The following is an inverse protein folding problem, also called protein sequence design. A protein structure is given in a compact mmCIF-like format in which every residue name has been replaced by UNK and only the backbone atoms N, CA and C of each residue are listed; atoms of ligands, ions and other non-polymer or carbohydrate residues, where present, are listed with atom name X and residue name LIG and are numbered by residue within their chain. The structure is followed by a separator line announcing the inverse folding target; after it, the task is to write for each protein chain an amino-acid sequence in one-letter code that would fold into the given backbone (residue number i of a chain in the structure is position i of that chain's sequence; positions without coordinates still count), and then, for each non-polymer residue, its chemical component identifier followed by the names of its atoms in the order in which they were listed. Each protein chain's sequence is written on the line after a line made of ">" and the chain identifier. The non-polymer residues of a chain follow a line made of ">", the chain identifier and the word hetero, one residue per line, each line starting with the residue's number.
data_IF_213433446467
#
_entry.id   IF_213433446467
#
_cell.length_a   1.000
_cell.length_b   1.000
_cell.length_c   1.000
_cell.angle_alpha   90.00
_cell.angle_beta   90.00
_cell.angle_gamma   90.00
#
_symmetry.space_group_name_H-M   'P 1'
#
loop_
_entity.id
_entity.type
_entity.pdbx_description
1 polymer ?
#
# COMPACT_ATOMS: atom_id res chain seq x y z
N UNK A 1 3.16 15.56 -21.37
CA UNK A 1 1.61 16.30 -20.91
C UNK A 1 0.67 15.09 -21.95
N UNK A 2 0.04 13.80 -21.06
CA UNK A 2 -0.88 12.78 -21.98
C UNK A 2 -2.05 13.50 -22.28
N UNK A 3 -2.28 13.24 -23.78
CA UNK A 3 -3.04 14.11 -24.47
C UNK A 3 -4.59 13.83 -24.08
N UNK A 4 -4.74 12.51 -23.50
CA UNK A 4 -6.14 11.80 -23.65
C UNK A 4 -6.14 11.13 -22.44
N UNK A 5 -6.53 11.25 -21.45
CA UNK A 5 -6.49 10.94 -19.57
C UNK A 5 -7.13 9.41 -20.25
N UNK A 6 -8.38 9.15 -20.77
CA UNK A 6 -9.20 7.55 -20.69
C UNK A 6 -8.72 7.01 -21.11
N UNK A 7 -7.88 6.74 -22.49
CA UNK A 7 -6.47 6.47 -23.34
C UNK A 7 -5.47 5.93 -21.80
N UNK A 8 -4.93 6.86 -21.37
CA UNK A 8 -3.98 6.86 -20.24
C UNK A 8 -4.08 5.81 -18.77
N UNK A 9 -5.54 5.73 -18.51
CA UNK A 9 -6.22 5.09 -17.44
C UNK A 9 -6.12 3.75 -17.85
N UNK A 10 -6.58 3.77 -19.60
CA UNK A 10 -7.12 2.25 -19.96
C UNK A 10 -5.74 1.35 -19.56
N UNK A 11 -4.29 2.14 -20.38
CA UNK A 11 -3.33 1.72 -20.47
C UNK A 11 -2.97 1.49 -19.36
N UNK A 12 -2.85 2.37 -18.06
CA UNK A 12 -2.36 1.76 -16.58
C UNK A 12 -3.24 0.50 -16.12
N UNK A 13 -4.50 0.46 -16.38
CA UNK A 13 -5.22 -0.69 -15.67
C UNK A 13 -4.76 -2.11 -16.54
N UNK A 14 -4.67 -1.95 -17.93
CA UNK A 14 -3.90 -2.91 -18.34
C UNK A 14 -2.84 -3.52 -17.95
N UNK A 15 -2.02 -2.91 -17.87
CA UNK A 15 -0.73 -3.03 -17.52
C UNK A 15 -0.64 -3.58 -16.36
N UNK A 16 -1.31 -2.87 -14.82
CA UNK A 16 -1.36 -3.11 -14.08
C UNK A 16 -2.37 -4.92 -14.08
N UNK A 17 -2.90 -5.14 -14.72
CA UNK A 17 -3.26 -6.60 -14.77
C UNK A 17 -2.17 -7.45 -15.48
N UNK A 18 -1.41 -7.47 -16.26
CA UNK A 18 -0.39 -7.96 -17.16
C UNK A 18 0.90 -7.88 -15.69
N UNK A 19 1.00 -7.04 -14.76
CA UNK A 19 2.00 -6.84 -13.78
C UNK A 19 1.50 -8.18 -12.66
N UNK A 20 1.98 -9.65 -13.15
CA UNK A 20 1.97 -10.65 -11.62
C UNK A 20 3.23 -10.44 -10.83
N UNK A 21 3.50 -9.58 -10.04
CA UNK A 21 4.03 -9.82 -8.96
C UNK A 21 4.03 -10.80 -8.46
N UNK A 22 4.97 -12.00 -7.94
CA UNK A 22 4.59 -12.79 -6.55
C UNK A 22 4.58 -11.92 -5.32
N UNK A 23 3.66 -12.74 -4.42
CA UNK A 23 3.17 -11.83 -3.30
C UNK A 23 4.82 -11.65 -2.49
N UNK A 24 5.53 -12.28 -2.28
CA UNK A 24 7.22 -12.03 -1.71
C UNK A 24 7.86 -10.78 -2.57
N UNK A 25 7.38 -10.61 -3.91
CA UNK A 25 8.16 -9.79 -4.92
C UNK A 25 7.57 -8.17 -4.55
N UNK A 26 6.44 -8.28 -4.30
CA UNK A 26 5.71 -7.24 -4.03
C UNK A 26 6.06 -6.54 -2.54
N UNK A 27 5.84 -7.79 -1.79
CA UNK A 27 5.99 -7.44 -0.32
C UNK A 27 7.76 -6.25 -0.28
N UNK A 28 8.74 -6.81 -0.97
CA UNK A 28 9.93 -6.42 -1.34
C UNK A 28 10.17 -5.19 -1.61
N UNK A 29 9.63 -4.93 -2.52
CA UNK A 29 9.18 -3.41 -3.17
C UNK A 29 8.25 -2.44 -2.12
N UNK A 30 7.46 -2.86 -1.77
CA UNK A 30 6.81 -2.12 -0.23
C UNK A 30 7.45 -1.73 0.77
N UNK A 31 8.54 -2.59 1.56
CA UNK A 31 9.52 -2.97 2.43
C UNK A 31 10.41 -1.59 1.99
N UNK A 32 11.10 -2.06 0.50
CA UNK A 32 12.03 -0.56 0.34
C UNK A 32 11.53 0.46 0.68
N UNK A 33 10.34 0.69 -0.16
CA UNK A 33 9.69 2.10 -0.75
C UNK A 33 9.40 2.87 0.63
N UNK A 34 8.86 1.63 1.37
CA UNK A 34 8.62 2.11 3.28
C UNK A 34 9.74 2.43 3.64
N UNK A 35 11.27 2.20 3.45
CA UNK A 35 12.50 2.32 4.41
C UNK A 35 12.80 3.86 3.45
N UNK A 36 12.45 3.72 2.13
CA UNK A 36 13.24 5.15 1.32
C UNK A 36 12.62 6.26 2.12
N UNK A 37 10.84 6.13 2.26
CA UNK A 37 9.94 7.29 3.32
C UNK A 37 10.54 7.31 4.93
N UNK A 38 10.97 6.37 5.22
CA UNK A 38 11.06 6.86 6.59
C UNK A 38 12.80 7.45 6.89
N UNK A 39 13.63 6.85 5.10
CA UNK A 39 14.87 8.26 5.63
C UNK A 39 14.88 9.45 5.04
N UNK A 40 13.77 9.94 4.52
CA UNK A 40 13.13 10.67 3.60
C UNK A 40 12.38 11.84 4.84
N UNK A 41 12.07 10.51 5.68
CA UNK A 41 11.17 11.78 7.25
C UNK A 41 10.21 11.91 6.83
N UNK A 42 9.08 11.62 5.89
CA UNK A 42 7.97 11.62 5.43
C UNK A 42 6.70 10.32 6.10
N UNK A 43 7.90 9.05 6.51
CA UNK A 43 6.90 8.32 6.78
C UNK A 43 7.92 8.19 8.64
N UNK A 44 7.02 7.24 9.35
CA UNK A 44 5.31 7.82 9.91
C UNK A 44 5.25 9.25 9.38
N UNK A 45 3.91 9.20 9.28
CA UNK A 45 3.22 10.60 9.77
C UNK A 45 3.90 11.24 10.91
N UNK A 46 3.57 12.61 10.79
CA UNK A 46 4.05 12.80 12.08
C UNK A 46 2.78 13.43 13.14
N UNK A 47 1.45 13.46 12.70
CA UNK A 47 0.35 13.43 14.08
C UNK A 47 0.48 11.74 13.79
N UNK A 48 1.06 10.96 14.80
CA UNK A 48 0.53 9.51 15.39
C UNK A 48 -0.96 9.03 15.53
N UNK A 49 -1.73 9.78 15.02
CA UNK A 49 -3.41 9.43 15.44
C UNK A 49 -4.04 10.04 14.03
N UNK A 50 -3.10 10.09 12.78
CA UNK A 50 -3.50 10.33 11.44
C UNK A 50 -4.01 8.85 10.79
N UNK A 51 -5.34 8.51 10.18
CA UNK A 51 -5.48 7.51 9.96
C UNK A 51 -5.54 6.96 10.76
N UNK A 52 -6.09 6.56 12.25
CA UNK A 52 -5.57 5.79 13.25
C UNK A 52 -7.31 4.76 13.19
N UNK A 53 -8.03 5.10 12.67
CA UNK A 53 -9.40 4.15 12.40
C UNK A 53 -8.67 3.07 11.10
N UNK A 54 -8.31 2.79 10.20
CA UNK A 54 -7.43 2.42 10.15
C UNK A 54 -6.72 1.05 10.52
N UNK A 55 -5.65 1.33 11.30
CA UNK A 55 -4.61 0.91 12.57
C UNK A 55 -5.79 -0.05 13.57
N UNK A 56 -6.73 0.55 14.07
CA UNK A 56 -7.69 -0.17 14.58
C UNK A 56 -8.68 -1.00 14.45
N UNK A 57 -9.13 -0.73 12.85
CA UNK A 57 -9.58 -1.98 12.05
C UNK A 57 -8.88 -2.85 11.86
N UNK A 58 -7.41 -3.22 11.32
CA UNK A 58 -6.06 -4.26 11.15
C UNK A 58 -6.07 -4.60 12.89
N UNK A 59 -6.11 -4.07 13.58
CA UNK A 59 -6.10 -4.19 14.79
C UNK A 59 -7.40 -5.50 15.28
N UNK A 60 -8.30 -4.84 15.29
CA UNK A 60 -9.87 -5.87 15.25
C UNK A 60 -9.89 -6.95 14.41
N UNK A 61 -9.42 -7.16 13.17
CA UNK A 61 -9.14 -8.10 12.27
C UNK A 61 -8.39 -9.27 12.85
N UNK A 62 -6.96 -8.96 13.46
CA UNK A 62 -6.06 -9.53 13.69
C UNK A 62 -6.44 -10.35 15.46
N UNK A 63 -7.24 -9.13 16.11
CA UNK A 63 -8.30 -10.63 17.06
C UNK A 63 -9.17 -11.25 17.46
N UNK A 64 -9.14 -11.01 15.66
CA UNK A 64 -10.11 -12.11 15.89
C UNK A 64 -10.06 -13.31 15.28
N UNK A 65 -8.56 -13.37 14.64
CA UNK A 65 -8.09 -14.58 13.74
C UNK A 65 -7.53 -14.93 15.16
N UNK A 66 -6.79 -14.23 16.17
CA UNK A 66 -6.26 -14.80 17.30
C UNK A 66 -7.54 -15.57 18.29
N UNK A 67 -8.34 -15.02 18.77
CA UNK A 67 -9.30 -15.50 19.32
C UNK A 67 -10.17 -16.99 18.87
N UNK A 68 -9.72 -17.46 17.44
CA UNK A 68 -10.51 -18.36 17.08
C UNK A 68 -9.61 -19.78 16.62
N UNK A 69 -8.15 -19.46 17.37
CA UNK A 69 -6.41 -20.11 17.69
C UNK A 69 -7.32 -20.98 19.00
#
# INVERSE_FOLDING_TARGET
>A
MIKDKKIWEEFEREELKAEKLSYHDALKIFEAMWQEGVSLGVLPPKDPLEDIEIDIKIARILNSCLKNL
#
